data_IF_473192679032
#
_entry.id   IF_473192679032
#
_cell.length_a   1.000
_cell.length_b   1.000
_cell.length_c   1.000
_cell.angle_alpha   90.00
_cell.angle_beta   90.00
_cell.angle_gamma   90.00
#
_symmetry.space_group_name_H-M   'P 1'
#
loop_
_entity.id
_entity.type
_entity.pdbx_description
1 polymer ?
#
# COMPACT_ATOMS: atom_id res chain seq x y z
N UNK A 1 -18.41 -25.46 3.89
CA UNK A 1 -18.37 -24.71 3.09
C UNK A 1 -18.81 -23.27 3.77
N UNK A 2 -17.77 -22.63 3.48
CA UNK A 2 -17.79 -21.36 4.32
C UNK A 2 -18.16 -20.18 3.71
N UNK A 3 -19.45 -19.79 4.10
CA UNK A 3 -20.34 -18.32 3.24
C UNK A 3 -19.28 -16.99 3.08
N UNK A 4 -19.41 -16.97 1.91
CA UNK A 4 -18.49 -15.67 1.45
C UNK A 4 -19.48 -14.36 1.81
N UNK A 5 -19.73 -13.94 2.95
CA UNK A 5 -20.52 -12.76 3.80
C UNK A 5 -20.31 -11.20 3.75
N UNK A 6 -21.36 -10.70 2.37
CA UNK A 6 -20.70 -8.87 2.26
C UNK A 6 -22.25 -8.42 3.11
N UNK A 7 -21.43 -7.10 4.09
CA UNK A 7 -22.24 -6.70 5.35
C UNK A 7 -22.71 -5.99 4.64
N UNK A 8 -24.29 -5.41 4.61
CA UNK A 8 -24.99 -4.36 3.84
C UNK A 8 -25.34 -3.18 4.62
N UNK A 9 -25.07 -1.95 4.33
CA UNK A 9 -25.85 -1.16 5.46
C UNK A 9 -27.52 -1.13 4.80
N UNK A 10 -28.21 -0.74 6.12
CA UNK A 10 -29.84 -1.20 5.87
C UNK A 10 -30.35 -0.03 5.36
N UNK A 11 -29.63 1.18 4.83
CA UNK A 11 -29.95 2.61 3.97
C UNK A 11 -29.32 2.34 2.30
N UNK A 12 -29.28 1.24 2.13
CA UNK A 12 -28.73 0.39 0.48
C UNK A 12 -29.92 -0.09 -0.20
N UNK A 13 -31.35 0.58 -0.08
CA UNK A 13 -32.81 0.09 -0.26
C UNK A 13 -32.82 -0.49 -1.59
N UNK A 14 -32.50 0.59 -2.90
CA UNK A 14 -32.12 -0.13 -4.03
C UNK A 14 -31.41 -1.17 -4.33
N UNK A 15 -30.26 -1.34 -3.56
CA UNK A 15 -29.00 -2.55 -3.99
C UNK A 15 -29.64 -3.79 -3.12
N UNK A 16 -30.94 -3.70 -1.85
CA UNK A 16 -31.59 -4.40 -1.49
C UNK A 16 -32.42 -5.25 -2.13
N UNK A 17 -32.90 -4.05 -2.70
CA UNK A 17 -34.37 -4.56 -3.97
C UNK A 17 -33.80 -5.53 -4.90
N UNK A 18 -32.54 -4.92 -5.43
CA UNK A 18 -32.37 -5.42 -6.79
C UNK A 18 -31.38 -7.08 -6.32
N UNK A 19 -30.52 -7.32 -4.81
CA UNK A 19 -30.16 -8.76 -4.62
C UNK A 19 -32.08 -9.34 -4.33
N UNK A 20 -32.65 -8.84 -3.85
CA UNK A 20 -33.92 -10.15 -3.67
C UNK A 20 -34.31 -10.33 -5.06
N UNK A 21 -34.39 -9.65 -6.07
CA UNK A 21 -35.07 -10.02 -6.89
C UNK A 21 -34.24 -10.21 -8.15
N UNK A 22 -32.79 -10.01 -7.78
CA UNK A 22 -32.07 -10.88 -9.02
C UNK A 22 -32.45 -12.43 -9.17
N UNK A 23 -32.30 -12.34 -10.56
CA UNK A 23 -31.63 -11.78 -11.52
C UNK A 23 -32.70 -11.05 -12.46
N UNK A 24 -33.82 -10.92 -12.29
CA UNK A 24 -34.93 -10.36 -12.56
C UNK A 24 -35.01 -8.54 -12.35
N UNK A 25 -34.19 -8.26 -11.81
CA UNK A 25 -34.09 -7.35 -11.20
C UNK A 25 -34.18 -6.11 -12.77
N UNK A 26 -35.01 -4.82 -12.58
CA UNK A 26 -34.50 -3.73 -13.86
C UNK A 26 -33.10 -3.63 -13.94
N UNK A 27 -32.29 -3.46 -13.06
CA UNK A 27 -30.73 -2.71 -13.38
C UNK A 27 -30.53 -4.29 -12.43
N UNK A 28 -28.62 -4.65 -13.03
CA UNK A 28 -28.20 -5.57 -12.69
C UNK A 28 -26.52 -4.92 -12.14
N UNK A 29 -26.80 -4.04 -11.79
CA UNK A 29 -25.49 -2.35 -12.05
C UNK A 29 -24.55 -2.88 -10.71
N UNK A 30 -25.88 -2.95 -9.54
CA UNK A 30 -25.95 -2.91 -7.88
C UNK A 30 -25.02 -4.45 -7.33
N UNK A 31 -26.03 -5.47 -8.18
CA UNK A 31 -25.23 -6.80 -8.15
C UNK A 31 -23.45 -6.80 -8.81
N UNK A 32 -23.55 -6.58 -9.81
CA UNK A 32 -22.37 -6.72 -10.62
C UNK A 32 -21.12 -5.75 -9.83
N UNK A 33 -21.55 -4.62 -9.02
CA UNK A 33 -20.67 -3.63 -7.85
C UNK A 33 -20.44 -4.85 -7.03
N UNK A 34 -21.23 -5.54 -6.64
CA UNK A 34 -20.83 -6.14 -5.46
C UNK A 34 -20.03 -7.40 -5.80
N UNK A 35 -20.08 -7.78 -6.97
CA UNK A 35 -19.22 -9.22 -7.67
C UNK A 35 -17.41 -8.29 -7.85
N UNK A 36 -17.98 -7.69 -8.24
CA UNK A 36 -16.46 -7.05 -8.84
C UNK A 36 -15.56 -6.70 -7.42
N UNK A 37 -15.94 -5.98 -6.48
CA UNK A 37 -15.62 -5.79 -5.02
C UNK A 37 -15.32 -7.14 -4.80
N UNK A 38 -16.08 -7.83 -4.97
CA UNK A 38 -15.65 -9.53 -4.23
C UNK A 38 -14.66 -9.92 -4.76
N UNK A 39 -14.32 -9.91 -5.95
CA UNK A 39 -13.04 -10.67 -6.82
C UNK A 39 -11.96 -9.45 -6.22
N UNK A 40 -12.12 -8.56 -6.30
CA UNK A 40 -10.96 -7.57 -5.90
C UNK A 40 -10.23 -7.59 -4.66
N UNK A 41 -11.02 -7.79 -3.52
CA UNK A 41 -11.14 -7.85 -2.27
C UNK A 41 -10.39 -9.58 -1.98
N UNK A 42 -10.75 -10.23 -2.97
CA UNK A 42 -10.30 -11.84 -2.80
C UNK A 42 -9.17 -11.77 -3.51
N UNK A 43 -8.83 -11.42 -4.14
CA UNK A 43 -7.29 -11.30 -5.17
C UNK A 43 -6.19 -10.44 -4.89
N UNK A 44 -6.63 -8.77 -4.14
CA UNK A 44 -5.96 -7.59 -4.26
C UNK A 44 -5.72 -7.89 -2.97
N UNK A 45 -6.17 -8.45 -1.89
CA UNK A 45 -4.93 -8.57 -0.84
C UNK A 45 -3.61 -8.72 -1.23
N UNK A 46 -3.12 -8.09 -1.95
CA UNK A 46 -1.59 -7.54 -1.82
C UNK A 46 -0.96 -8.19 -0.79
N UNK A 47 0.30 -8.59 -0.32
CA UNK A 47 0.79 -8.62 1.49
C UNK A 47 1.48 -6.96 1.31
N UNK A 48 1.05 -6.54 2.45
CA UNK A 48 0.84 -5.10 2.48
C UNK A 48 1.90 -5.27 3.75
N UNK A 49 3.37 -4.98 3.30
CA UNK A 49 4.09 -4.77 4.60
C UNK A 49 4.31 -3.76 5.10
N UNK A 50 4.61 -3.77 6.12
CA UNK A 50 4.28 -2.50 6.95
C UNK A 50 5.99 -1.99 7.40
N UNK A 51 6.13 -0.60 6.50
CA UNK A 51 7.33 -0.43 6.80
C UNK A 51 7.27 0.63 7.82
N UNK A 52 8.35 0.71 8.41
CA UNK A 52 8.26 1.60 9.61
C UNK A 52 9.05 2.87 9.41
N UNK A 53 8.79 4.21 9.34
CA UNK A 53 10.18 5.41 9.18
C UNK A 53 10.59 5.19 10.54
N UNK A 54 12.14 4.83 9.77
CA UNK A 54 12.67 4.62 11.16
C UNK A 54 12.48 5.17 12.35
N UNK A 55 13.19 5.04 13.46
CA UNK A 55 13.06 5.87 14.74
C UNK A 55 13.80 7.08 14.74
N UNK A 56 13.43 8.31 15.67
CA UNK A 56 13.84 9.31 15.35
C UNK A 56 15.37 9.63 15.81
N UNK A 57 16.26 10.39 14.49
CA UNK A 57 17.60 10.24 15.11
C UNK A 57 18.59 9.32 14.52
N UNK A 58 18.39 8.53 13.47
CA UNK A 58 19.09 7.43 12.88
C UNK A 58 19.92 8.29 11.94
N UNK A 59 19.78 9.63 11.39
CA UNK A 59 20.26 10.23 10.53
C UNK A 59 22.01 10.86 11.12
N UNK A 60 21.79 10.67 12.17
CA UNK A 60 23.03 11.57 13.25
C UNK A 60 24.07 11.07 13.47
N UNK A 61 24.19 9.64 12.81
CA UNK A 61 26.24 8.85 12.77
C UNK A 61 26.72 8.73 11.87
N UNK A 62 26.49 9.18 10.55
CA UNK A 62 27.52 9.42 9.51
C UNK A 62 29.23 10.34 10.49
N UNK A 63 30.06 8.68 10.85
CA UNK A 63 30.85 9.53 11.57
C UNK A 63 31.97 10.15 10.40
N UNK A 64 32.00 11.28 10.21
CA UNK A 64 33.20 11.66 9.66
C UNK A 64 34.11 11.45 9.87
N UNK A 65 35.31 10.27 9.27
CA UNK A 65 36.36 9.77 9.60
C UNK A 65 37.16 10.25 8.91
N UNK A 66 37.61 11.33 9.17
CA UNK A 66 38.57 12.59 8.54
C UNK A 66 39.55 11.91 9.27
N UNK A 67 40.06 10.97 9.15
CA UNK A 67 41.63 10.52 8.83
C UNK A 67 42.67 11.11 8.67
N UNK A 68 42.95 12.44 8.88
CA UNK A 68 44.17 13.29 8.98
C UNK A 68 45.38 12.52 8.89
N UNK A 69 46.19 11.72 8.46
CA UNK A 69 47.28 10.81 8.18
C UNK A 69 48.38 12.04 7.80
N UNK A 70 48.56 12.50 8.85
CA UNK A 70 50.20 13.32 9.06
C UNK A 70 50.87 12.43 8.61
N UNK A 71 51.05 12.25 6.89
CA UNK A 71 52.23 11.87 6.49
C UNK A 71 53.15 12.93 5.39
N UNK A 72 53.83 13.89 5.92
CA UNK A 72 54.63 15.03 5.17
C UNK A 72 54.69 14.05 3.74
N UNK A 73 55.39 14.63 2.80
CA UNK A 73 56.23 14.45 1.81
C UNK A 73 55.94 14.92 0.60
N UNK A 74 56.33 15.99 -0.34
CA UNK A 74 56.49 15.56 -1.45
C UNK A 74 55.66 17.35 -2.11
N UNK A 75 56.74 18.52 -2.31
CA UNK A 75 56.30 19.65 -3.21
C UNK A 75 56.91 18.67 -4.62
N UNK A 76 55.66 19.12 -5.46
CA UNK A 76 55.60 19.16 -6.85
C UNK A 76 55.21 20.12 -7.77
N UNK A 77 55.45 20.94 -8.63
CA UNK A 77 54.59 21.88 -9.16
C UNK A 77 54.39 21.43 -10.48
N UNK A 78 52.94 21.58 -10.90
CA UNK A 78 52.38 21.27 -12.47
C UNK A 78 50.92 22.13 -11.87
N UNK A 79 50.75 22.75 -11.84
CA UNK A 79 49.03 23.26 -11.59
C UNK A 79 48.83 24.63 -13.18
N UNK A 80 48.40 23.69 -14.03
CA UNK A 80 47.53 24.82 -14.71
C UNK A 80 46.64 23.03 -15.63
#
# INVERSE_FOLDING_TARGET
MENKRILLASGLTTLIEQLKHFPMADHDDGPDGLHMLWAIAASSVGNFEFIPIGPPGADARREDDDDYDDRGDGFGPGGW
#
